data_IF_078389980819
#
_entry.id   IF_078389980819
#
_cell.length_a   1.000
_cell.length_b   1.000
_cell.length_c   1.000
_cell.angle_alpha   90.00
_cell.angle_beta   90.00
_cell.angle_gamma   90.00
#
_symmetry.space_group_name_H-M   'P 1'
#
loop_
_entity.id
_entity.type
_entity.pdbx_description
1 polymer ?
#
# COMPACT_ATOMS: atom_id res chain seq x y z
N UNK A 1 -18.55 -2.88 0.42
CA UNK A 1 -19.32 -2.86 -0.79
C UNK A 1 -19.51 -4.28 -1.75
N UNK A 2 -20.04 -4.97 -1.90
CA UNK A 2 -20.37 -5.76 -2.76
C UNK A 2 -19.79 -5.29 -4.77
N UNK A 3 -19.01 -5.82 -5.30
CA UNK A 3 -18.31 -5.38 -6.27
C UNK A 3 -19.49 -5.94 -7.68
N UNK A 4 -19.69 -5.44 -8.49
CA UNK A 4 -20.50 -5.71 -10.12
C UNK A 4 -19.94 -7.20 -10.39
N UNK A 5 -20.62 -7.85 -10.89
CA UNK A 5 -20.20 -9.22 -11.04
C UNK A 5 -19.90 -9.11 -12.69
N UNK A 6 -19.54 -10.01 -13.38
CA UNK A 6 -19.32 -9.98 -14.79
C UNK A 6 -18.80 -11.56 -15.43
N UNK A 7 -19.03 -11.70 -16.68
CA UNK A 7 -18.57 -13.51 -16.84
C UNK A 7 -17.70 -12.95 -17.49
N UNK A 8 -16.18 -13.87 -17.10
CA UNK A 8 -15.28 -14.07 -18.02
C UNK A 8 -14.81 -15.56 -18.75
N UNK A 9 -13.83 -15.66 -19.59
CA UNK A 9 -13.64 -17.03 -19.83
C UNK A 9 -12.38 -17.35 -19.60
N UNK A 10 -11.80 -18.71 -18.62
CA UNK A 10 -11.08 -18.83 -18.32
C UNK A 10 -9.44 -19.15 -18.97
N UNK A 11 -8.51 -19.45 -18.66
CA UNK A 11 -7.26 -19.96 -19.27
C UNK A 11 -8.07 -21.56 -20.31
N UNK A 12 -8.66 -22.39 -19.77
CA UNK A 12 -9.12 -23.27 -20.19
C UNK A 12 -10.10 -23.73 -20.71
N UNK A 13 -10.45 -22.35 -20.94
CA UNK A 13 -11.98 -21.96 -21.87
C UNK A 13 -13.30 -22.34 -21.09
N UNK A 14 -13.17 -22.79 -20.00
CA UNK A 14 -14.26 -22.36 -19.45
C UNK A 14 -15.18 -21.27 -18.86
N UNK A 15 -16.05 -20.77 -18.85
CA UNK A 15 -16.77 -19.34 -18.08
C UNK A 15 -16.98 -19.75 -16.62
N UNK A 16 -16.97 -18.42 -16.10
CA UNK A 16 -16.61 -18.55 -14.46
C UNK A 16 -17.23 -16.87 -14.74
N UNK A 17 -17.97 -17.26 -13.16
CA UNK A 17 -18.23 -15.20 -12.77
C UNK A 17 -16.81 -14.67 -11.95
N UNK A 18 -17.02 -13.35 -12.11
CA UNK A 18 -15.77 -12.67 -11.50
C UNK A 18 -16.35 -11.30 -10.96
N UNK A 19 -15.67 -11.03 -10.22
CA UNK A 19 -16.12 -9.58 -9.22
C UNK A 19 -15.37 -8.35 -10.51
N UNK A 20 -15.72 -7.06 -10.62
CA UNK A 20 -15.43 -6.47 -11.70
C UNK A 20 -14.83 -5.23 -10.75
N UNK A 21 -13.94 -5.11 -9.23
CA UNK A 21 -13.68 -3.78 -8.73
C UNK A 21 -13.15 -2.47 -9.84
N UNK A 22 -13.59 -1.62 -9.47
CA UNK A 22 -13.35 0.03 -9.49
C UNK A 22 -11.81 0.01 -9.16
N UNK A 23 -11.54 0.01 -7.81
CA UNK A 23 -10.24 0.06 -7.53
C UNK A 23 -9.57 -1.39 -7.03
N UNK A 24 -8.58 -1.48 -7.47
CA UNK A 24 -7.88 -2.82 -6.81
C UNK A 24 -6.43 -2.52 -5.99
N UNK A 25 -6.18 -3.12 -4.85
CA UNK A 25 -5.20 -3.40 -4.16
C UNK A 25 -4.33 -4.58 -4.42
N UNK A 26 -2.66 -4.07 -5.02
CA UNK A 26 -1.97 -4.91 -5.31
C UNK A 26 -0.69 -5.16 -4.77
N UNK A 27 -0.53 -5.50 -3.47
CA UNK A 27 -1.47 -5.89 -2.32
C UNK A 27 -1.03 -6.00 -0.87
N UNK A 28 -1.72 -5.65 -0.30
CA UNK A 28 -1.50 -5.35 1.55
C UNK A 28 -1.18 -6.99 1.68
N UNK A 29 -1.56 -8.21 1.02
CA UNK A 29 -1.18 -9.74 1.23
C UNK A 29 0.56 -10.26 1.40
N UNK A 30 1.00 -9.51 0.18
CA UNK A 30 2.09 -9.71 -0.37
C UNK A 30 2.48 -8.71 -1.53
N UNK A 31 3.85 -8.50 -1.99
CA UNK A 31 4.89 -7.90 -2.44
C UNK A 31 4.66 -8.47 -3.79
N UNK A 32 3.14 -7.34 -4.08
CA UNK A 32 3.22 -7.99 -6.03
C UNK A 32 4.33 -7.23 -6.80
N UNK A 33 4.66 -5.98 -6.77
CA UNK A 33 5.56 -5.32 -7.36
C UNK A 33 6.82 -5.28 -7.48
N UNK A 34 7.63 -6.36 -6.25
CA UNK A 34 8.68 -6.69 -5.96
C UNK A 34 8.72 -8.13 -6.97
N UNK A 35 8.09 -8.72 -6.84
CA UNK A 35 8.07 -10.54 -6.94
C UNK A 35 7.41 -10.77 -8.10
N UNK A 36 6.30 -10.13 -8.22
CA UNK A 36 4.87 -10.97 -9.32
C UNK A 36 4.44 -9.57 -10.34
N UNK A 37 5.50 -8.65 -10.54
CA UNK A 37 4.95 -7.67 -11.45
C UNK A 37 4.84 -8.23 -13.13
N UNK A 38 5.49 -9.14 -13.22
CA UNK A 38 5.20 -9.67 -14.76
C UNK A 38 3.85 -10.41 -14.69
N UNK A 39 3.77 -10.89 -13.47
CA UNK A 39 1.96 -12.04 -13.66
C UNK A 39 1.21 -11.15 -13.66
N UNK A 40 1.39 -10.06 -12.72
CA UNK A 40 -0.17 -8.81 -12.57
C UNK A 40 -0.14 -8.41 -13.99
N UNK A 41 1.13 -7.68 -14.70
CA UNK A 41 0.65 -7.17 -16.00
C UNK A 41 0.13 -7.92 -16.95
N UNK A 42 0.48 -9.41 -17.09
CA UNK A 42 0.09 -10.41 -18.12
C UNK A 42 -1.20 -10.78 -17.40
N UNK A 43 -1.54 -10.60 -16.65
CA UNK A 43 -3.17 -10.87 -15.86
C UNK A 43 -4.16 -10.01 -16.27
N UNK A 44 -3.84 -8.70 -15.87
CA UNK A 44 -4.18 -7.16 -16.20
C UNK A 44 -4.25 -7.94 -17.97
N UNK A 45 -3.55 -7.98 -19.14
CA UNK A 45 -3.81 -7.99 -20.10
C UNK A 45 -4.69 -8.75 -20.82
N UNK A 46 -4.75 -10.16 -20.24
CA UNK A 46 -5.79 -11.51 -20.16
C UNK A 46 -6.68 -10.91 -19.32
N UNK A 47 -6.73 -10.09 -18.96
CA UNK A 47 -8.31 -9.13 -18.17
C UNK A 47 -8.97 -9.54 -16.92
N UNK A 48 -8.07 -10.50 -16.14
CA UNK A 48 -8.57 -11.49 -14.78
C UNK A 48 -7.63 -12.02 -14.34
N UNK A 49 -7.97 -12.01 -13.42
CA UNK A 49 -7.02 -12.91 -12.35
C UNK A 49 -7.61 -13.83 -11.52
N UNK A 50 -7.28 -15.31 -10.76
CA UNK A 50 -7.96 -16.08 -9.81
C UNK A 50 -7.27 -15.72 -8.41
N UNK A 51 -7.92 -15.72 -7.25
CA UNK A 51 -7.39 -15.19 -6.35
C UNK A 51 -8.20 -16.45 -5.08
N UNK A 52 -7.47 -16.66 -4.37
CA UNK A 52 -7.97 -17.69 -3.11
C UNK A 52 -8.67 -16.84 -1.66
N UNK A 53 -9.68 -17.07 -1.30
CA UNK A 53 -10.08 -16.66 -0.09
C UNK A 53 -9.25 -16.82 0.95
N UNK A 54 -8.18 -16.51 1.86
CA UNK A 54 -7.32 -16.70 3.17
C UNK A 54 -8.18 -17.32 4.15
N UNK A 55 -9.88 -17.06 4.38
CA UNK A 55 -10.32 -17.90 5.70
C UNK A 55 -11.44 -18.95 4.82
N UNK A 56 -11.47 -19.35 3.84
CA UNK A 56 -11.98 -20.16 3.44
C UNK A 56 -11.98 -21.09 2.26
N UNK A 57 -10.69 -20.89 1.90
CA UNK A 57 -10.05 -21.42 0.86
C UNK A 57 -10.73 -21.54 -0.54
N UNK A 58 -11.96 -20.48 -0.68
CA UNK A 58 -12.38 -20.52 -1.77
C UNK A 58 -11.76 -19.88 -3.21
N UNK A 59 -11.60 -20.44 -3.90
CA UNK A 59 -11.00 -19.68 -5.58
C UNK A 59 -11.99 -18.69 -6.19
N UNK A 60 -11.97 -17.68 -5.97
CA UNK A 60 -12.45 -16.75 -7.11
C UNK A 60 -12.02 -15.79 -8.13
N UNK A 61 -12.56 -15.14 -9.20
CA UNK A 61 -12.06 -14.66 -9.85
C UNK A 61 -12.40 -12.92 -9.91
N UNK A 62 -11.27 -12.28 -10.33
CA UNK A 62 -11.55 -10.68 -10.53
C UNK A 62 -10.87 -10.49 -11.60
N UNK A 63 -12.33 -9.50 -12.28
CA UNK A 63 -12.06 -9.14 -13.85
C UNK A 63 -11.21 -8.07 -13.41
N UNK A 64 -10.55 -7.20 -14.88
CA UNK A 64 -9.83 -6.00 -14.43
C UNK A 64 -10.38 -5.25 -15.36
N UNK A 65 -11.37 -5.34 -15.97
CA UNK A 65 -12.57 -4.56 -17.31
C UNK A 65 -12.77 -3.51 -16.56
N UNK A 66 -13.69 -3.14 -15.79
CA UNK A 66 -14.01 -2.34 -14.93
C UNK A 66 -12.82 -1.58 -14.43
N UNK A 67 -11.54 -1.84 -14.17
CA UNK A 67 -10.57 -1.20 -13.07
C UNK A 67 -9.84 0.16 -13.45
N UNK A 68 -10.24 1.12 -12.85
CA UNK A 68 -9.37 2.34 -12.93
C UNK A 68 -8.49 3.18 -12.06
N UNK A 69 -8.44 1.87 -10.72
CA UNK A 69 -7.43 2.55 -10.03
C UNK A 69 -6.59 1.06 -9.17
N UNK A 70 -5.48 1.18 -9.10
CA UNK A 70 -4.59 0.32 -8.61
C UNK A 70 -4.20 1.30 -7.42
N UNK A 71 -4.13 0.49 -6.24
CA UNK A 71 -3.13 1.05 -5.22
C UNK A 71 -2.46 -0.46 -4.98
N UNK A 72 -0.57 0.12 -5.45
CA UNK A 72 0.30 -0.74 -5.35
C UNK A 72 0.86 -0.63 -3.76
N UNK A 73 1.77 -1.72 -3.24
CA UNK A 73 1.90 -1.53 -2.19
C UNK A 73 3.17 -2.76 -2.16
N UNK A 74 4.62 -1.74 -1.71
CA UNK A 74 5.42 -2.74 -1.64
C UNK A 74 7.25 -2.37 -1.06
N UNK A 75 8.12 -3.02 -0.63
CA UNK A 75 9.17 -2.39 0.17
C UNK A 75 10.21 -2.65 -1.63
N UNK A 76 9.79 -2.99 -2.69
CA UNK A 76 11.24 -3.19 -3.40
C UNK A 76 10.27 -3.05 -5.19
N UNK A 77 9.04 -1.47 -4.97
CA UNK A 77 8.54 -1.54 -5.95
C UNK A 77 9.60 -1.37 -7.04
N UNK A 78 10.95 -1.97 -7.36
CA UNK A 78 11.63 -1.05 -8.85
C UNK A 78 11.20 -1.71 -10.12
N UNK A 79 10.87 -3.21 -9.68
CA UNK A 79 10.01 -3.83 -11.10
C UNK A 79 8.70 -3.47 -11.96
N UNK A 80 8.34 -2.44 -10.85
CA UNK A 80 7.34 -1.76 -11.83
C UNK A 80 7.69 -1.03 -12.77
N UNK A 81 8.97 0.05 -12.66
CA UNK A 81 9.26 0.80 -13.52
C UNK A 81 9.27 0.62 -14.89
N UNK A 82 9.75 -0.68 -14.75
CA UNK A 82 9.42 -1.50 -16.63
C UNK A 82 7.80 -1.67 -17.28
N UNK A 83 6.69 -1.76 -16.41
CA UNK A 83 5.67 -1.83 -16.68
C UNK A 83 4.59 -0.52 -16.53
N UNK A 84 4.82 0.31 -16.08
CA UNK A 84 4.33 1.21 -15.75
C UNK A 84 3.34 1.64 -16.90
N UNK A 85 4.07 1.97 -17.58
CA UNK A 85 3.50 2.38 -19.04
C UNK A 85 2.11 1.57 -20.02
N UNK A 86 2.28 0.07 -19.33
CA UNK A 86 1.08 -0.53 -19.60
C UNK A 86 -0.17 -0.28 -18.81
N UNK A 87 -0.16 0.19 -18.13
CA UNK A 87 -1.49 0.62 -17.48
C UNK A 87 -2.73 1.39 -18.22
N UNK A 88 -1.84 2.00 -19.48
CA UNK A 88 -1.89 3.35 -20.28
C UNK A 88 -1.94 2.84 -21.94
N UNK A 89 -1.65 1.38 -21.85
CA UNK A 89 -1.73 0.29 -22.90
C UNK A 89 -3.51 -0.19 -23.41
N UNK A 90 -3.41 -0.60 -24.57
CA UNK A 90 -4.63 -1.31 -25.04
C UNK A 90 -5.60 -0.62 -24.45
N UNK A 91 -5.86 1.17 -25.07
CA UNK A 91 -7.25 1.21 -24.50
C UNK A 91 -7.36 1.66 -23.30
N UNK A 92 -6.86 0.95 -22.28
CA UNK A 92 -6.70 0.97 -20.69
C UNK A 92 -6.28 2.97 -20.55
N UNK A 93 -6.87 3.13 -19.51
CA UNK A 93 -6.36 4.50 -18.47
C UNK A 93 -6.54 4.49 -16.80
N UNK A 94 -5.61 3.27 -16.56
CA UNK A 94 -5.48 3.21 -15.26
C UNK A 94 -4.75 4.12 -14.62
N UNK A 95 -5.09 4.67 -13.48
CA UNK A 95 -4.30 5.60 -12.60
C UNK A 95 -3.81 4.64 -11.27
N UNK A 96 -2.71 4.97 -10.70
CA UNK A 96 -2.20 4.48 -9.67
C UNK A 96 -1.13 4.93 -8.30
N UNK A 97 -0.81 4.57 -7.59
CA UNK A 97 -0.55 5.24 -6.99
C UNK A 97 0.28 4.29 -5.71
N UNK A 98 1.61 4.59 -5.65
CA UNK A 98 2.35 2.78 -4.37
C UNK A 98 2.43 3.33 -3.17
N UNK A 99 2.06 2.69 -2.41
CA UNK A 99 2.14 2.72 -0.79
C UNK A 99 3.64 2.18 -0.45
N UNK A 100 4.88 2.77 -1.20
CA UNK A 100 6.50 2.77 -0.67
C UNK A 100 6.64 2.44 0.92
N UNK A 101 6.65 1.11 1.51
CA UNK A 101 7.66 0.71 2.36
C UNK A 101 9.06 1.01 2.61
N UNK A 102 9.65 2.40 3.20
CA UNK A 102 10.87 2.41 3.05
C UNK A 102 11.03 2.48 4.96
N UNK A 103 11.72 1.50 5.20
CA UNK A 103 12.08 1.18 6.46
C UNK A 103 13.77 0.88 6.58
N UNK A 104 14.30 1.47 7.83
CA UNK A 104 15.88 1.17 7.46
C UNK A 104 15.68 0.23 8.90
N UNK A 105 16.17 -0.95 8.73
CA UNK A 105 16.35 -2.72 9.45
C UNK A 105 17.27 -3.39 8.96
N UNK A 106 18.02 -3.04 8.24
CA UNK A 106 19.35 -3.54 7.34
C UNK A 106 20.27 -4.12 8.82
N UNK A 107 20.35 -3.17 9.52
CA UNK A 107 21.68 -3.36 10.67
C UNK A 107 21.01 -4.79 11.30
N UNK A 108 19.53 -4.18 12.07
CA UNK A 108 18.87 -5.49 12.26
C UNK A 108 18.44 -6.65 12.01
N UNK A 109 18.88 -6.55 10.68
CA UNK A 109 18.14 -8.01 10.11
C UNK A 109 16.68 -8.36 9.81
N UNK A 110 16.24 -6.93 10.33
CA UNK A 110 14.62 -7.58 10.37
C UNK A 110 14.11 -7.57 9.03
N UNK A 111 14.77 -7.22 7.76
CA UNK A 111 14.15 -7.51 6.84
C UNK A 111 15.36 -7.75 5.71
N UNK A 112 15.40 -9.14 6.09
CA UNK A 112 16.64 -10.03 4.95
C UNK A 112 16.35 -10.03 3.81
N UNK A 113 15.26 -10.28 2.82
CA UNK A 113 15.10 -10.47 1.78
C UNK A 113 14.75 -8.89 1.17
N UNK A 114 15.09 -7.47 1.69
CA UNK A 114 14.47 -6.53 1.11
C UNK A 114 15.95 -5.99 0.94
N UNK A 115 15.81 -5.04 -0.15
CA UNK A 115 17.68 -4.46 -0.93
C UNK A 115 18.34 -3.18 -0.11
N UNK A 116 19.20 -3.42 0.10
CA UNK A 116 19.66 -1.62 0.61
C UNK A 116 18.91 -0.93 0.27
N UNK A 117 18.60 -0.06 1.67
CA UNK A 117 18.29 1.37 1.35
C UNK A 117 18.66 2.15 0.55
N UNK A 118 20.05 2.08 0.43
CA UNK A 118 20.30 3.32 -0.76
C UNK A 118 19.83 2.90 -2.58
N UNK A 119 19.50 1.66 -2.60
CA UNK A 119 18.63 1.23 -3.81
C UNK A 119 17.03 1.63 -4.06
N UNK A 120 16.37 1.12 -2.33
CA UNK A 120 15.03 1.30 -2.32
C UNK A 120 15.15 2.96 -2.35
N UNK A 121 15.80 4.16 -1.61
CA UNK A 121 15.34 5.37 -2.07
C UNK A 121 16.16 5.76 -3.71
N UNK A 122 16.81 5.36 -4.06
CA UNK A 122 16.97 5.51 -5.60
C UNK A 122 15.99 5.16 -6.46
N UNK A 123 14.94 3.88 -6.17
CA UNK A 123 13.82 3.22 -6.32
C UNK A 123 12.51 4.78 -6.09
N UNK A 124 12.37 4.83 -5.24
CA UNK A 124 11.78 5.94 -5.16
C UNK A 124 11.79 7.13 -5.74
N UNK A 125 12.73 7.73 -6.06
CA UNK A 125 12.92 8.76 -6.66
C UNK A 125 12.64 8.70 -8.05
N UNK A 126 13.01 7.47 -9.07
CA UNK A 126 12.84 7.47 -10.66
C UNK A 126 11.02 6.75 -10.48
N UNK A 127 10.56 6.62 -9.94
CA UNK A 127 9.57 6.11 -9.30
C UNK A 127 8.43 7.79 -9.63
N UNK A 128 9.09 8.69 -8.68
CA UNK A 128 8.51 9.73 -8.45
C UNK A 128 8.49 10.53 -9.92
N UNK A 129 10.10 10.46 -10.29
CA UNK A 129 10.22 11.33 -11.62
C UNK A 129 9.39 10.66 -12.78
N UNK A 130 8.82 9.10 -12.56
CA UNK A 130 8.17 8.80 -13.91
C UNK A 130 6.56 9.00 -13.76
N UNK A 131 6.18 8.94 -12.76
CA UNK A 131 5.00 8.77 -12.53
C UNK A 131 3.99 10.61 -12.43
N UNK A 132 5.27 11.16 -11.46
CA UNK A 132 4.54 12.72 -11.34
C UNK A 132 4.32 12.54 -9.40
N UNK A 133 4.91 13.77 -9.16
CA UNK A 133 4.59 14.13 -7.27
C UNK A 133 3.36 13.60 -7.32
N UNK A 134 3.33 13.25 -5.80
CA UNK A 134 2.05 12.43 -4.82
C UNK A 134 1.50 11.23 -5.55
N UNK A 135 2.07 10.43 -6.22
CA UNK A 135 2.38 8.96 -7.20
C UNK A 135 2.80 8.03 -5.81
N UNK A 136 3.82 8.62 -5.20
CA UNK A 136 4.47 7.68 -4.14
C UNK A 136 4.76 7.84 -2.87
N UNK A 137 4.16 7.35 -2.06
CA UNK A 137 3.72 7.45 -0.66
C UNK A 137 4.65 6.98 0.40
N UNK A 138 5.61 7.38 1.28
CA UNK A 138 6.84 6.65 1.96
C UNK A 138 5.38 6.11 3.37
N UNK A 139 6.07 5.29 3.59
CA UNK A 139 5.83 4.70 4.39
C UNK A 139 7.16 4.12 5.59
N UNK A 140 6.98 4.61 6.73
CA UNK A 140 7.41 3.92 7.83
C UNK A 140 6.84 2.98 8.94
N UNK A 141 6.93 2.05 8.64
CA UNK A 141 5.52 0.64 8.83
C UNK A 141 6.04 -0.21 8.76
N UNK A 142 5.72 -1.20 10.36
CA UNK A 142 5.71 -0.23 11.51
C UNK A 142 6.79 0.02 12.10
N UNK A 143 7.11 1.03 12.82
CA UNK A 143 7.91 1.10 14.10
C UNK A 143 8.27 0.02 15.32
N UNK A 144 9.54 -0.76 15.09
CA UNK A 144 9.34 -1.83 16.32
C UNK A 144 10.21 -1.11 17.27
N UNK A 145 10.64 -1.40 18.75
CA UNK A 145 11.23 -1.37 19.38
C UNK A 145 11.86 -2.59 19.75
N UNK A 146 13.08 -2.82 20.48
CA UNK A 146 13.73 -3.67 20.53
C UNK A 146 14.83 -3.25 21.44
N UNK A 147 15.77 -4.01 22.12
CA UNK A 147 16.90 -3.82 22.94
C UNK A 147 17.94 -3.22 22.15
N UNK A 148 17.92 -3.41 20.70
CA UNK A 148 18.77 -2.37 19.72
C UNK A 148 18.56 -1.28 18.83
N UNK A 149 16.93 -1.13 19.30
CA UNK A 149 16.40 -0.04 18.75
C UNK A 149 15.40 0.53 19.69
N UNK A 150 15.78 1.67 19.77
CA UNK A 150 15.29 2.55 20.95
C UNK A 150 14.43 3.65 20.56
N UNK A 151 13.69 4.54 20.64
CA UNK A 151 12.92 6.00 20.53
C UNK A 151 13.82 6.82 19.61
N UNK A 152 14.92 6.85 20.46
CA UNK A 152 16.02 7.97 19.39
C UNK A 152 16.16 7.36 17.63
N UNK A 153 16.52 5.88 18.00
CA UNK A 153 17.16 5.36 16.80
C UNK A 153 15.99 5.28 15.70
N UNK A 154 14.82 5.46 16.19
CA UNK A 154 13.55 5.17 14.99
C UNK A 154 13.71 6.90 14.37
N UNK A 155 13.97 7.33 15.25
CA UNK A 155 13.75 9.10 14.66
C UNK A 155 15.05 9.78 14.22
N UNK A 156 16.08 9.06 14.39
CA UNK A 156 17.72 9.06 13.48
C UNK A 156 17.14 8.15 12.26
N UNK A 157 16.88 7.43 12.07
CA UNK A 157 16.43 6.39 11.08
C UNK A 157 15.35 7.11 10.01
N UNK A 158 14.46 7.55 10.53
CA UNK A 158 13.23 8.67 9.93
C UNK A 158 13.83 9.81 9.19
N UNK A 159 14.57 10.17 10.10
CA UNK A 159 15.43 11.27 10.23
C UNK A 159 16.40 11.44 8.62
N UNK A 160 17.26 10.01 8.52
CA UNK A 160 18.03 9.97 7.23
C UNK A 160 17.48 10.01 6.14
N UNK A 161 16.11 9.62 5.93
CA UNK A 161 15.36 8.82 4.74
C UNK A 161 14.34 10.08 4.31
N UNK A 162 14.17 10.48 5.65
CA UNK A 162 13.28 12.21 5.30
C UNK A 162 13.71 13.25 4.57
N UNK A 163 15.39 13.10 5.40
CA UNK A 163 16.31 14.13 4.23
C UNK A 163 16.29 13.67 2.56
N UNK A 164 17.01 12.72 2.36
CA UNK A 164 16.91 12.11 1.39
C UNK A 164 15.51 11.99 0.54
N UNK A 165 14.23 12.04 0.65
CA UNK A 165 12.76 12.21 0.22
C UNK A 165 12.67 13.81 0.24
N UNK A 166 13.58 14.60 0.38
CA UNK A 166 12.72 15.84 0.83
C UNK A 166 12.33 16.37 -0.94
N UNK A 167 11.46 16.69 -0.99
CA UNK A 167 10.77 17.29 -2.39
C UNK A 167 10.43 15.63 -3.25
N UNK A 168 10.50 14.46 -3.03
CA UNK A 168 9.92 13.17 -3.22
C UNK A 168 8.38 13.22 -2.99
N UNK A 169 8.42 13.29 -1.90
CA UNK A 169 7.06 12.98 -1.62
C UNK A 169 6.69 13.76 -0.59
N UNK A 170 5.09 14.26 -0.47
CA UNK A 170 4.73 15.20 0.68
C UNK A 170 3.78 14.31 1.98
N UNK A 171 4.29 13.03 1.98
CA UNK A 171 3.55 12.51 3.21
C UNK A 171 4.38 11.07 3.84
N UNK A 172 4.22 11.55 4.99
CA UNK A 172 5.03 10.17 5.77
C UNK A 172 3.67 9.45 6.68
N UNK A 173 3.63 8.13 6.10
CA UNK A 173 2.93 7.33 7.07
C UNK A 173 3.76 6.14 8.24
N UNK A 174 3.40 5.93 8.97
CA UNK A 174 3.16 5.43 10.15
C UNK A 174 2.70 4.24 10.90
N UNK A 175 3.00 3.71 11.66
CA UNK A 175 2.44 2.80 12.83
C UNK A 175 3.31 2.40 13.57
N UNK A 176 2.99 2.26 14.85
CA UNK A 176 3.61 1.25 16.22
C UNK A 176 3.44 0.24 16.12
N UNK A 177 4.32 -0.71 16.08
CA UNK A 177 4.03 -1.92 16.03
C UNK A 177 3.54 -2.66 17.82
N UNK A 178 1.97 -3.25 16.98
CA UNK A 178 1.57 -4.09 17.97
C UNK A 178 1.96 -5.58 17.99
N UNK A 179 2.84 -5.97 18.67
CA UNK A 179 3.55 -7.41 18.24
C UNK A 179 2.52 -8.46 18.99
N UNK A 180 2.13 -7.50 20.25
CA UNK A 180 0.89 -8.94 20.79
C UNK A 180 0.05 -9.21 20.20
N UNK A 181 -0.84 -8.27 19.43
CA UNK A 181 -1.87 -8.84 18.93
C UNK A 181 -1.86 -9.61 17.73
N UNK A 182 -0.47 -9.81 17.09
CA UNK A 182 0.14 -10.99 16.16
C UNK A 182 0.94 -11.87 16.79
N UNK A 183 0.37 -13.34 17.28
CA UNK A 183 0.80 -14.60 17.81
C UNK A 183 2.49 -14.64 17.17
N UNK A 184 2.14 -14.84 15.83
CA UNK A 184 3.03 -15.20 14.50
C UNK A 184 4.25 -14.17 14.75
N UNK A 185 4.09 -12.95 14.55
CA UNK A 185 4.88 -11.66 14.81
C UNK A 185 5.71 -12.49 15.76
N UNK A 186 5.02 -12.37 16.77
CA UNK A 186 5.57 -12.78 18.11
C UNK A 186 6.77 -13.72 18.41
N UNK A 187 6.20 -14.83 17.63
CA UNK A 187 6.47 -15.99 17.52
C UNK A 187 8.10 -15.96 16.67
N UNK A 188 8.03 -15.61 15.65
CA UNK A 188 9.14 -15.05 14.72
C UNK A 188 10.61 -14.20 15.35
N UNK A 189 9.88 -13.51 15.84
CA UNK A 189 10.82 -12.50 16.45
C UNK A 189 11.65 -13.42 17.59
N UNK A 190 11.00 -14.25 18.46
CA UNK A 190 11.49 -14.68 19.60
C UNK A 190 12.53 -15.62 18.96
N UNK A 191 11.75 -16.42 17.80
CA UNK A 191 12.77 -17.48 17.52
C UNK A 191 13.96 -17.27 16.71
N UNK A 192 13.91 -16.03 16.18
CA UNK A 192 15.10 -15.23 15.72
C UNK A 192 16.56 -14.45 16.83
N UNK A 193 15.80 -14.60 17.84
CA UNK A 193 16.62 -14.25 19.16
C UNK A 193 16.52 -12.35 19.02
N UNK A 194 15.46 -12.10 18.75
CA UNK A 194 14.99 -10.65 18.90
C UNK A 194 14.16 -10.38 20.20
N UNK A 195 14.89 -9.38 20.79
CA UNK A 195 13.97 -8.85 21.89
C UNK A 195 13.37 -8.07 21.91
N UNK A 196 11.91 -7.96 21.48
CA UNK A 196 11.32 -6.68 21.32
C UNK A 196 10.54 -6.09 22.54
N UNK A 197 10.41 -5.03 22.59
CA UNK A 197 9.28 -4.39 23.64
C UNK A 197 7.62 -3.50 23.03
N UNK A 198 6.81 -3.49 23.74
CA UNK A 198 5.64 -2.73 22.98
C UNK A 198 5.92 -1.82 23.40
N UNK A 199 5.39 -0.63 22.40
CA UNK A 199 5.10 0.62 22.60
C UNK A 199 4.14 1.20 24.06
N UNK A 200 5.14 2.11 24.73
CA UNK A 200 3.99 2.38 26.00
C UNK A 200 3.50 3.96 25.63
N UNK A 201 2.24 4.40 25.94
CA UNK A 201 1.83 5.72 25.57
C UNK A 201 2.76 6.79 25.62
N UNK A 202 3.46 6.64 26.83
CA UNK A 202 4.57 7.93 26.86
C UNK A 202 5.88 7.56 25.92
N UNK A 203 6.28 6.69 25.32
CA UNK A 203 7.15 6.65 24.04
C UNK A 203 6.18 7.17 22.54
N UNK A 204 5.31 6.78 22.62
CA UNK A 204 4.06 6.88 21.18
C UNK A 204 3.84 8.61 21.37
N UNK A 205 4.13 9.21 22.52
CA UNK A 205 4.13 10.41 22.74
C UNK A 205 5.27 11.31 22.73
N UNK A 206 6.54 10.95 23.25
CA UNK A 206 7.97 10.83 22.64
C UNK A 206 8.05 11.11 21.15
N UNK A 207 7.74 10.27 20.87
CA UNK A 207 8.34 9.93 19.10
C UNK A 207 7.43 11.00 18.67
N UNK A 208 6.51 11.18 18.64
CA UNK A 208 5.30 11.90 18.00
C UNK A 208 5.82 13.33 18.23
N UNK A 209 6.36 13.78 18.81
CA UNK A 209 6.42 14.95 19.55
C UNK A 209 7.91 15.45 19.23
N UNK A 210 9.36 14.90 18.76
CA UNK A 210 10.17 14.86 18.02
C UNK A 210 10.17 14.84 16.72
N UNK A 211 8.99 13.95 16.19
CA UNK A 211 8.62 13.90 14.68
C UNK A 211 8.18 14.72 14.14
N UNK A 212 6.99 15.49 14.82
CA UNK A 212 6.49 16.43 14.56
C UNK A 212 7.64 17.78 14.04
N UNK A 213 8.80 17.66 15.67
CA UNK A 213 9.39 18.86 15.47
C UNK A 213 10.62 18.86 14.19
N UNK A 214 10.73 17.43 14.07
CA UNK A 214 12.16 17.11 12.96
C UNK A 214 11.41 17.48 11.33
N UNK A 215 9.83 17.70 11.46
CA UNK A 215 8.81 17.88 10.32
C UNK A 215 9.21 19.11 9.69
N UNK A 216 9.59 20.26 10.68
CA UNK A 216 9.32 21.53 10.22
C UNK A 216 10.29 21.76 9.33
N UNK A 217 11.34 20.86 8.54
CA UNK A 217 12.41 20.89 7.63
C UNK A 217 11.80 20.35 6.58
N UNK A 218 10.99 19.50 6.66
CA UNK A 218 10.51 18.50 5.30
C UNK A 218 8.79 19.16 4.84
N UNK A 219 7.83 19.69 5.93
CA UNK A 219 6.87 19.99 5.24
C UNK A 219 5.62 18.66 5.12
N UNK A 220 6.41 17.82 5.25
CA UNK A 220 5.30 16.14 4.84
C UNK A 220 4.05 16.50 5.74
N UNK A 221 3.15 16.21 5.14
CA UNK A 221 1.77 15.67 6.08
C UNK A 221 2.23 13.42 6.74
N UNK A 222 2.10 14.52 8.15
CA UNK A 222 2.44 13.09 9.23
C UNK A 222 1.03 12.07 9.34
N UNK A 223 1.15 11.06 9.31
CA UNK A 223 -0.27 10.63 9.04
C UNK A 223 0.02 8.88 9.89
N UNK A 224 -0.92 8.15 11.05
CA UNK A 224 -0.53 7.08 11.23
C UNK A 224 -1.37 5.93 10.76
N UNK A 225 -1.12 4.86 10.21
CA UNK A 225 -1.94 3.85 9.81
C UNK A 225 -2.90 2.89 11.21
N UNK A 226 -4.12 3.43 11.67
CA UNK A 226 -4.56 2.82 12.28
C UNK A 226 -4.34 2.79 13.49
N UNK A 227 -4.00 3.39 14.11
CA UNK A 227 -3.53 3.25 15.96
C UNK A 227 -4.83 4.14 16.42
N UNK A 228 -4.58 3.76 17.87
CA UNK A 228 -5.63 4.28 18.59
C UNK A 228 -5.47 5.94 19.06
N UNK A 229 -4.35 6.33 19.25
CA UNK A 229 -3.28 7.03 20.15
C UNK A 229 -4.04 8.47 19.49
N UNK A 230 -4.56 9.37 20.12
CA UNK A 230 -4.41 10.36 19.51
C UNK A 230 -3.02 11.60 19.75
N UNK A 231 -2.75 11.80 19.11
CA UNK A 231 -1.64 12.34 18.66
C UNK A 231 -1.68 13.80 17.63
N UNK A 232 -3.40 14.29 17.03
CA UNK A 232 -3.54 15.51 16.59
C UNK A 232 -2.45 16.79 16.48
N UNK A 233 -2.69 16.96 18.30
CA UNK A 233 -1.94 17.89 18.73
C UNK A 233 -0.69 18.22 17.89
N UNK A 234 -0.02 17.13 17.62
CA UNK A 234 1.56 17.23 16.73
C UNK A 234 1.24 17.58 15.50
N UNK A 235 0.10 17.49 15.22
CA UNK A 235 -0.07 18.13 13.34
C UNK A 235 -0.16 16.72 13.10
N UNK A 236 -0.33 14.78 13.70
CA UNK A 236 -0.06 14.06 13.38
C UNK A 236 -1.62 13.27 12.89
N UNK A 237 -2.51 13.48 11.71
CA UNK A 237 -3.73 12.81 11.19
C UNK A 237 -4.02 10.83 11.10
N UNK A 238 -4.93 10.55 11.32
CA UNK A 238 -5.22 9.61 10.96
C UNK A 238 -5.26 9.11 9.55
N UNK A 239 -4.87 8.18 8.70
CA UNK A 239 -4.42 7.95 7.65
C UNK A 239 -5.14 6.99 6.92
N UNK A 240 -5.63 6.91 5.26
CA UNK A 240 -6.78 6.68 4.30
C UNK A 240 -4.77 5.66 3.76
N UNK A 241 -5.02 4.53 3.82
CA UNK A 241 -3.84 4.17 2.87
C UNK A 241 -4.39 3.63 1.48
N UNK A 242 -5.42 3.02 1.49
CA UNK A 242 -6.52 3.49 0.38
C UNK A 242 -7.25 4.64 0.29
N UNK A 243 -6.85 5.80 -0.44
CA UNK A 243 -6.87 7.27 0.21
C UNK A 243 -8.27 7.85 -0.56
N UNK A 244 -9.21 8.16 -0.93
CA UNK A 244 -10.33 8.36 -2.12
C UNK A 244 -9.96 9.94 -2.39
N UNK A 245 -9.46 10.75 -1.46
CA UNK A 245 -9.09 12.31 -1.69
C UNK A 245 -7.67 12.25 -2.43
N UNK A 246 -7.09 11.72 -2.12
CA UNK A 246 -5.58 11.56 -3.28
C UNK A 246 -5.61 10.31 -4.55
N UNK A 247 -6.98 9.45 -4.90
CA UNK A 247 -7.41 8.89 -5.78
C UNK A 247 -8.08 10.09 -6.83
N UNK A 248 -8.83 10.72 -6.27
CA UNK A 248 -9.40 12.21 -6.44
C UNK A 248 -8.38 13.05 -7.24
N UNK A 249 -7.17 13.19 -6.68
CA UNK A 249 -6.38 14.16 -6.76
C UNK A 249 -5.53 13.98 -8.34
N UNK A 250 -5.35 12.17 -8.37
CA UNK A 250 -4.55 11.81 -9.19
C UNK A 250 -5.30 11.43 -10.46
N UNK A 251 -6.59 11.27 -10.24
CA UNK A 251 -7.53 10.96 -11.59
C UNK A 251 -8.57 11.52 -11.62
N UNK A 252 -8.76 13.00 -11.18
CA UNK A 252 -10.39 13.93 -11.20
C UNK A 252 -10.33 13.63 -12.58
N UNK A 253 -10.48 13.53 -13.72
CA UNK A 253 -10.90 13.37 -15.63
C UNK A 253 -11.39 12.39 -15.73
N UNK A 254 -11.21 10.99 -14.77
CA UNK A 254 -11.85 9.54 -15.10
C UNK A 254 -13.13 9.73 -14.23
N UNK A 255 -14.24 10.23 -15.27
CA UNK A 255 -15.87 9.98 -15.05
C UNK A 255 -16.60 9.40 -14.02
N UNK A 256 -15.85 7.75 -14.66
CA UNK A 256 -16.27 6.39 -13.93
C UNK A 256 -15.84 6.16 -12.53
N UNK A 257 -14.67 6.83 -12.25
CA UNK A 257 -14.13 6.76 -10.55
C UNK A 257 -14.45 7.76 -10.29
N UNK A 258 -15.46 8.98 -10.77
CA UNK A 258 -15.27 10.38 -9.85
C UNK A 258 -17.14 9.74 -9.57
N UNK A 259 -17.71 9.57 -10.07
CA UNK A 259 -18.98 8.65 -10.17
C UNK A 259 -19.62 7.82 -9.23
N UNK A 260 -18.10 7.01 -9.08
CA UNK A 260 -17.74 5.78 -8.03
C UNK A 260 -17.47 6.51 -6.65
N UNK A 261 -16.64 7.47 -6.54
CA UNK A 261 -15.84 7.79 -5.83
C UNK A 261 -17.43 9.57 -4.88
N UNK A 262 -18.25 9.67 -5.42
CA UNK A 262 -19.12 10.50 -5.51
C UNK A 262 -18.40 11.78 -5.43
N UNK A 263 -17.46 12.30 -5.89
CA UNK A 263 -17.19 13.37 -6.74
C UNK A 263 -17.39 14.36 -7.81
N UNK A 264 -17.89 15.32 -7.74
CA UNK A 264 -17.82 16.11 -8.31
C UNK A 264 -16.84 16.99 -8.71
N UNK A 265 -16.35 17.57 -10.17
CA UNK A 265 -15.49 18.36 -10.60
C UNK A 265 -16.01 19.59 -10.80
N UNK A 266 -15.48 20.73 -10.65
CA UNK A 266 -16.24 21.66 -10.32
C UNK A 266 -15.01 22.71 -11.29
N UNK A 267 -14.73 24.14 -12.07
CA UNK A 267 -14.21 25.18 -11.87
C UNK A 267 -14.84 26.10 -10.88
N UNK A 268 -13.53 26.62 -10.11
CA UNK A 268 -13.29 27.64 -9.37
C UNK A 268 -14.07 28.69 -9.93
N UNK A 269 -15.09 29.15 -9.50
CA UNK A 269 -15.92 30.64 -9.36
C UNK A 269 -15.64 31.71 -8.51
N UNK A 270 -16.48 32.82 -8.62
CA UNK A 270 -16.28 33.50 -7.58
C UNK A 270 -16.52 32.66 -5.96
N UNK A 271 -16.96 31.85 -5.76
CA UNK A 271 -17.92 30.97 -4.80
C UNK A 271 -16.84 29.39 -4.76
N UNK A 272 -16.17 29.38 -3.34
CA UNK A 272 -15.56 27.89 -2.96
C UNK A 272 -16.00 27.00 -2.62
N UNK A 273 -17.02 25.71 -3.07
CA UNK A 273 -17.97 25.09 -2.72
C UNK A 273 -17.39 24.25 -1.05
N UNK A 274 -18.35 24.85 0.27
CA UNK A 274 -18.02 23.95 1.33
C UNK A 274 -17.55 22.50 1.27
N UNK A 275 -16.81 21.57 1.61
CA UNK A 275 -16.32 20.25 1.85
C UNK A 275 -15.89 19.85 0.15
N UNK A 276 -15.12 21.19 -0.61
CA UNK A 276 -14.31 21.08 -1.86
C UNK A 276 -12.74 20.85 -1.30
N UNK A 277 -11.59 20.44 -2.16
CA UNK A 277 -10.31 20.83 -2.15
C UNK A 277 -9.90 20.78 -3.34
N UNK A 278 -9.01 21.73 -3.96
CA UNK A 278 -8.22 21.75 -4.84
C UNK A 278 -7.38 20.28 -5.48
N UNK A 279 -7.90 20.13 -6.61
CA UNK A 279 -7.28 18.77 -8.00
C UNK A 279 -6.37 19.18 -8.75
N UNK A 280 -6.37 20.36 -9.56
CA UNK A 280 -5.53 21.28 -10.39
C UNK A 280 -6.00 22.84 -10.39
N UNK A 281 -5.06 23.34 -10.60
CA UNK A 281 -5.29 24.86 -10.85
C UNK A 281 -6.37 25.48 -10.78
N UNK A 282 -7.06 26.17 -10.07
CA UNK A 282 -8.47 26.71 -10.49
C UNK A 282 -9.69 25.18 -10.80
N UNK A 283 -9.81 24.16 -10.06
CA UNK A 283 -10.36 23.22 -10.25
C UNK A 283 -10.04 22.29 -9.20
N UNK A 284 -11.75 22.04 -8.56
CA UNK A 284 -12.10 21.85 -7.36
C UNK A 284 -12.60 20.39 -7.05
N UNK A 285 -12.80 19.46 -6.45
CA UNK A 285 -13.62 17.99 -6.27
C UNK A 285 -14.67 18.62 -5.11
N UNK A 286 -15.69 18.52 -5.16
CA UNK A 286 -16.99 18.38 -4.46
C UNK A 286 -17.59 16.93 -3.91
N UNK A 287 -16.93 16.39 -2.93
CA UNK A 287 -17.46 15.03 -2.03
C UNK A 287 -18.94 14.98 -1.25
N UNK A 288 -19.53 13.99 -2.17
CA UNK A 288 -21.20 14.50 -1.92
C UNK A 288 -21.37 13.16 -0.40
N UNK A 289 -20.06 11.54 -0.60
CA UNK A 289 -20.59 10.96 0.26
C UNK A 289 -19.22 10.61 0.63
N UNK A 290 -19.13 9.97 2.35
CA UNK A 290 -18.08 9.23 2.97
C UNK A 290 -18.01 7.71 2.56
N UNK A 291 -16.49 7.32 1.99
CA UNK A 291 -16.14 6.45 1.31
C UNK A 291 -15.58 5.21 1.92
N UNK A 292 -15.25 5.32 3.47
CA UNK A 292 -14.93 4.31 4.06
C UNK A 292 -15.81 3.20 4.30
N UNK A 293 -14.43 2.31 4.18
CA UNK A 293 -15.11 0.67 3.85
C UNK A 293 -15.34 0.04 5.52
N UNK A 294 -16.54 0.09 5.61
CA UNK A 294 -17.02 -1.01 6.93
C UNK A 294 -16.57 -2.29 7.39
N UNK A 295 -15.71 -2.68 6.55
CA UNK A 295 -14.98 -4.03 6.72
C UNK A 295 -13.60 -3.29 7.57
N UNK A 296 -12.91 -2.40 7.68
CA UNK A 296 -12.12 -2.05 8.14
C UNK A 296 -12.04 -1.76 9.43
N UNK A 297 -10.72 -1.45 10.33
CA UNK A 297 -10.77 -1.13 11.42
C UNK A 297 -10.95 -0.02 12.27
N UNK A 298 -11.69 0.35 13.11
CA UNK A 298 -12.30 1.82 13.49
C UNK A 298 -11.18 2.67 13.38
N UNK A 299 -10.40 2.49 13.71
CA UNK A 299 -9.26 3.73 13.02
C UNK A 299 -8.56 3.47 11.61
N UNK A 300 -8.89 2.80 10.88
CA UNK A 300 -8.63 3.01 9.21
C UNK A 300 -9.89 3.67 8.57
N UNK A 301 -8.85 4.72 7.71
CA UNK A 301 -9.89 5.67 6.61
C UNK A 301 -9.68 4.99 5.69
N UNK A 302 -9.41 4.05 5.27
CA UNK A 302 -9.33 3.20 4.02
C UNK A 302 -10.97 3.47 3.09
N UNK A 303 -10.52 3.22 1.73
CA UNK A 303 -11.99 3.07 1.63
C UNK A 303 -11.76 1.57 0.71
N UNK A 304 -13.05 1.33 0.15
CA UNK A 304 -13.09 0.10 -0.54
C UNK A 304 -12.64 -0.48 -1.53
N UNK A 305 -11.39 -1.78 -1.52
CA UNK A 305 -10.46 -1.86 -2.59
C UNK A 305 -10.96 -3.27 -2.48
N UNK A 306 -10.44 -4.14 -3.68
CA UNK A 306 -9.96 -5.25 -3.86
C UNK A 306 -9.20 -6.05 -4.09
N UNK A 307 -8.53 -6.89 -2.92
CA UNK A 307 -6.78 -7.29 -2.85
C UNK A 307 -6.75 -8.52 -3.92
N UNK A 308 -5.96 -8.73 -4.27
CA UNK A 308 -5.60 -9.67 -5.23
C UNK A 308 -4.73 -10.48 -5.10
N UNK A 309 -3.76 -9.81 -3.83
CA UNK A 309 -2.81 -10.97 -3.59
C UNK A 309 -2.93 -11.97 -2.25
N UNK A 310 -2.13 -13.20 -2.22
CA UNK A 310 -2.37 -14.14 -1.16
C UNK A 310 -1.26 -14.30 -0.51
N UNK A 311 -1.96 -14.77 1.22
CA UNK A 311 -1.13 -15.34 2.13
C UNK A 311 0.19 -15.57 1.78
N UNK A 312 0.95 -15.82 2.46
CA UNK A 312 1.81 -16.80 2.07
C UNK A 312 3.00 -17.17 1.06
N UNK A 313 2.83 -15.83 0.30
CA UNK A 313 3.76 -15.89 -0.85
C UNK A 313 4.86 -14.61 -1.28
N UNK A 314 5.02 -13.43 -0.30
CA UNK A 314 5.95 -12.74 0.13
C UNK A 314 7.35 -13.85 0.08
N UNK A 315 8.30 -13.07 -0.53
CA UNK A 315 9.51 -13.55 -0.32
C UNK A 315 10.47 -13.10 0.38
N UNK A 316 10.47 -12.01 0.65
CA UNK A 316 10.98 -10.70 1.74
C UNK A 316 11.08 -11.37 3.46
N UNK A 317 10.86 -12.33 3.70
CA UNK A 317 11.19 -12.50 5.08
C UNK A 317 11.79 -12.30 6.10
N UNK A 318 10.82 -11.08 5.90
CA UNK A 318 10.65 -10.04 7.08
C UNK A 318 10.46 -10.57 8.34
N UNK A 319 10.61 -10.30 9.33
CA UNK A 319 10.59 -10.85 11.12
C UNK A 319 9.32 -10.49 11.44
N UNK A 320 8.98 -9.39 11.43
CA UNK A 320 7.81 -9.19 11.79
C UNK A 320 6.47 -9.27 10.89
N UNK A 321 6.46 -10.09 9.80
CA UNK A 321 5.44 -10.19 8.42
C UNK A 321 4.23 -10.88 9.51
N UNK A 322 3.24 -10.02 9.22
CA UNK A 322 1.81 -10.90 9.62
C UNK A 322 1.05 -11.90 8.78
N UNK A 323 1.82 -11.34 7.12
CA UNK A 323 0.85 -12.21 5.94
C UNK A 323 1.38 -13.29 6.15
N UNK A 324 2.90 -14.17 6.47
CA UNK A 324 3.21 -15.38 5.78
C UNK A 324 2.80 -15.69 7.30
N UNK A 325 2.29 -17.38 7.37
CA UNK A 325 2.40 -17.85 8.34
C UNK A 325 3.41 -18.64 8.65
N UNK A 326 4.39 -18.63 7.82
CA UNK A 326 5.95 -19.44 7.55
C UNK A 326 6.72 -18.99 6.50
N UNK A 327 7.82 -18.69 6.92
CA UNK A 327 8.72 -18.31 5.74
C UNK A 327 9.23 -19.44 4.46
N UNK A 328 9.15 -20.66 5.24
CA UNK A 328 9.45 -21.94 4.35
C UNK A 328 7.55 -21.98 2.99
N UNK A 329 6.37 -21.82 3.65
CA UNK A 329 5.68 -21.86 2.91
C UNK A 329 5.44 -20.75 1.88
N UNK A 330 6.21 -19.67 2.56
CA UNK A 330 6.06 -18.51 1.63
C UNK A 330 7.41 -18.53 0.39
N UNK A 331 8.26 -19.13 0.19
CA UNK A 331 9.48 -19.88 -0.38
C UNK A 331 8.66 -20.47 -1.16
N UNK A 332 8.21 -21.42 -0.72
CA UNK A 332 8.08 -22.37 -1.44
C UNK A 332 6.78 -22.53 -2.27
N UNK A 333 6.11 -21.62 -2.17
CA UNK A 333 4.71 -20.85 -3.23
C UNK A 333 5.57 -20.01 -4.18
N UNK A 334 6.50 -19.26 -3.76
CA UNK A 334 7.40 -18.62 -4.81
C UNK A 334 7.89 -19.77 -5.50
N UNK A 335 8.70 -21.04 -5.41
CA UNK A 335 9.30 -21.70 -6.43
C UNK A 335 8.12 -21.94 -7.11
N UNK A 336 6.95 -22.46 -6.76
CA UNK A 336 5.85 -22.88 -7.35
C UNK A 336 5.32 -22.04 -8.37
N UNK A 337 5.20 -20.90 -8.29
CA UNK A 337 5.01 -19.70 -8.92
C UNK A 337 6.03 -19.29 -10.27
N UNK A 338 7.52 -19.14 -9.66
CA UNK A 338 8.74 -19.43 -10.53
C UNK A 338 8.01 -20.83 -11.97
N UNK A 339 7.64 -21.63 -11.44
CA UNK A 339 7.45 -23.15 -12.54
C UNK A 339 6.21 -22.64 -12.93
N UNK A 340 5.36 -21.74 -12.63
CA UNK A 340 4.05 -21.63 -13.67
C UNK A 340 4.21 -19.69 -13.63
N UNK A 341 4.79 -18.72 -13.99
CA UNK A 341 4.65 -17.46 -13.83
C UNK A 341 3.55 -16.85 -14.44
N UNK A 342 3.18 -17.37 -15.21
CA UNK A 342 1.72 -16.86 -15.58
C UNK A 342 0.38 -17.42 -15.63
N UNK A 343 0.05 -18.60 -14.30
CA UNK A 343 -0.39 -19.05 -14.42
C UNK A 343 -2.33 -17.87 -13.63
N UNK A 344 -2.95 -18.09 -13.70
CA UNK A 344 -4.28 -17.51 -13.38
C UNK A 344 -3.99 -17.49 -11.60
N UNK A 345 -3.47 -17.82 -11.07
CA UNK A 345 -3.28 -17.20 -9.44
C UNK A 345 -1.95 -17.23 -9.40
N UNK A 346 -1.45 -16.41 -8.02
CA UNK A 346 -0.13 -15.67 -8.08
C UNK A 346 0.47 -16.85 -7.51
N UNK A 347 -0.18 -17.99 -7.02
CA UNK A 347 1.14 -19.51 -6.60
C UNK A 347 1.27 -20.29 -7.70
N UNK A 348 1.04 -19.65 -8.89
CA UNK A 348 1.14 -21.03 -10.41
C UNK A 348 -0.02 -22.12 -10.34
N UNK A 349 -0.66 -22.06 -9.61
CA UNK A 349 -1.70 -23.46 -9.31
C UNK A 349 -3.10 -23.13 -10.05
#
# INVERSE_FOLDING_TARGET
>A
MAWNKVYITRDNGQRAEAQAPIIVSASRSTDIPAFYADWFFKRLNVGYSAWTNPFNGVRSFVSYENTRFIVFWSKNPRPLLDHLDELKSNGRNINCYIQYTLNDYEREGLEKGVPPLANRIDTFKRLVDKLGPGHVIWRFDPMILTDRIVVDDLLKKVENIGDQLKGYTDKLVFSYADIAAYKKVKANLQSNGVNYHEWCEGEMVQFASALSSLNKKWNYVLATCGEKINIEQFGIVHNKCVDDDLIIRLAYNDKILMDFLGARIENVGFWVPENSFEVAPGVVAVKSKKNKDSGQRPFCGCISSKDIGEYNTCPHQCEYCYANASKNAALSNWRRHQENPFSETITGI
#
